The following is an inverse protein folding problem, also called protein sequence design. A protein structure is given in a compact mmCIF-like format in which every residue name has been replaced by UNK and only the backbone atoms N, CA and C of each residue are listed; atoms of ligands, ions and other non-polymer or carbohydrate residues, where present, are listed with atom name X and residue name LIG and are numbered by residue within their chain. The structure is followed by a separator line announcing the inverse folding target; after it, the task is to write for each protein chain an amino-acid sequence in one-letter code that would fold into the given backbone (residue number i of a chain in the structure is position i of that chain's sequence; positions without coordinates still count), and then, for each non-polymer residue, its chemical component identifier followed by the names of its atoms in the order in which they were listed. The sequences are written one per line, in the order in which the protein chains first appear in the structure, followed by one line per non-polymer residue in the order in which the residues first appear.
data_IF_104868064396
#
_entry.id   IF_104868064396
#
_cell.length_a   1.000
_cell.length_b   1.000
_cell.length_c   1.000
_cell.angle_alpha   90.00
_cell.angle_beta   90.00
_cell.angle_gamma   90.00
#
_symmetry.space_group_name_H-M   'P 1'
#
loop_
_entity.id
_entity.type
_entity.pdbx_description
1 polymer ?
#
# COMPACT_ATOMS: atom_id res chain seq x y z
N UNK A 1 20.31 13.19 -4.74
CA UNK A 1 18.63 14.05 -4.91
C UNK A 1 17.72 12.72 -4.45
N UNK A 2 18.71 11.33 -5.21
CA UNK A 2 17.84 10.30 -3.78
C UNK A 2 17.61 10.18 -2.94
N UNK A 3 17.95 11.38 -1.58
CA UNK A 3 17.19 10.95 -0.36
C UNK A 3 16.37 11.89 0.21
N UNK A 4 15.92 12.77 -1.32
CA UNK A 4 14.46 13.04 -1.27
C UNK A 4 13.56 12.27 -1.74
N UNK A 5 13.77 11.21 -2.14
CA UNK A 5 12.96 10.27 -3.00
C UNK A 5 12.83 9.24 -1.79
N UNK A 6 13.80 8.58 -0.81
CA UNK A 6 13.61 7.56 -0.25
C UNK A 6 12.73 8.16 0.99
N UNK A 7 12.42 9.27 1.58
CA UNK A 7 12.11 10.19 2.63
C UNK A 7 10.64 10.20 2.02
N UNK A 8 10.45 10.78 0.83
CA UNK A 8 9.01 10.86 0.42
C UNK A 8 8.64 9.48 0.38
N UNK A 9 9.21 8.21 -0.06
CA UNK A 9 8.59 6.84 -0.13
C UNK A 9 8.42 6.60 0.94
N UNK A 10 9.00 6.82 2.16
CA UNK A 10 8.55 6.36 3.23
C UNK A 10 7.44 7.21 4.38
N UNK A 11 7.46 8.28 3.75
CA UNK A 11 6.59 9.18 4.51
C UNK A 11 5.12 8.89 3.33
N UNK A 12 5.49 8.36 2.20
CA UNK A 12 4.26 8.20 1.41
C UNK A 12 3.55 6.47 2.11
N UNK A 13 4.68 5.47 2.64
CA UNK A 13 4.18 4.44 3.13
C UNK A 13 3.52 4.43 4.55
N UNK A 14 3.87 5.73 5.59
CA UNK A 14 3.78 5.66 6.85
C UNK A 14 1.94 6.06 6.45
N UNK A 15 1.61 7.15 5.09
CA UNK A 15 0.41 7.61 5.21
C UNK A 15 -0.37 6.33 4.21
N UNK A 16 -0.27 5.87 3.68
CA UNK A 16 -0.59 4.62 3.52
C UNK A 16 -1.21 3.50 4.41
N UNK A 17 -0.06 2.88 4.80
CA UNK A 17 0.09 2.06 6.43
C UNK A 17 -0.74 2.53 7.05
N UNK A 18 -1.32 3.40 7.49
CA UNK A 18 -1.92 3.98 8.64
C UNK A 18 -3.57 3.98 8.49
N UNK A 19 -4.14 4.39 7.43
CA UNK A 19 -5.34 4.11 6.56
C UNK A 19 -5.77 2.20 6.96
N UNK A 20 -4.31 1.37 6.60
CA UNK A 20 -4.61 -0.24 6.40
C UNK A 20 -4.92 -0.21 7.68
N UNK A 21 -4.10 0.04 8.36
CA UNK A 21 -4.62 -0.25 10.58
C UNK A 21 -5.99 -0.01 10.60
N UNK A 22 -6.48 1.35 10.28
CA UNK A 22 -7.58 1.42 10.70
C UNK A 22 -8.90 0.82 9.89
N UNK A 23 -8.40 0.24 8.96
CA UNK A 23 -9.59 -0.27 8.09
C UNK A 23 -9.19 -1.52 7.96
N UNK A 24 -8.73 -2.23 8.99
CA UNK A 24 -8.78 -4.03 8.90
C UNK A 24 -10.24 -4.62 9.44
N UNK A 25 -10.84 -3.95 10.54
CA UNK A 25 -11.73 -4.13 10.87
C UNK A 25 -12.84 -4.01 9.95
N UNK A 26 -12.84 -3.54 9.02
CA UNK A 26 -14.16 -2.95 8.21
C UNK A 26 -14.57 -4.22 6.99
N UNK A 27 -13.70 -5.20 7.32
CA UNK A 27 -14.06 -6.56 6.33
C UNK A 27 -14.12 -6.13 5.00
N UNK A 28 -13.75 -4.91 4.26
CA UNK A 28 -13.49 -4.34 2.97
C UNK A 28 -12.17 -4.92 2.23
N UNK A 29 -12.69 -6.28 1.51
CA UNK A 29 -11.32 -6.60 1.18
C UNK A 29 -10.50 -5.70 0.31
N UNK A 30 -11.81 -5.35 -0.71
CA UNK A 30 -11.35 -4.80 -2.10
C UNK A 30 -10.15 -3.58 -2.04
N UNK A 31 -10.99 -2.37 -0.52
CA UNK A 31 -10.24 -1.34 -0.10
C UNK A 31 -8.69 -1.78 0.76
N UNK A 32 -8.85 -2.69 1.28
CA UNK A 32 -7.82 -3.34 1.87
C UNK A 32 -6.95 -3.61 1.16
N UNK A 33 -7.04 -4.39 0.05
CA UNK A 33 -6.24 -4.52 -0.70
C UNK A 33 -5.38 -3.73 -1.62
N UNK A 34 -6.10 -2.45 -1.94
CA UNK A 34 -5.47 -1.56 -2.52
C UNK A 34 -4.50 -0.71 -1.85
N UNK A 35 -5.16 -0.52 0.07
CA UNK A 35 -4.02 -0.01 0.33
C UNK A 35 -2.96 -0.55 1.11
N UNK A 36 -3.14 -1.93 0.80
CA UNK A 36 -1.68 -3.21 1.20
C UNK A 36 -1.18 -3.07 -0.11
N UNK A 37 -1.49 -3.30 -0.94
CA UNK A 37 -0.63 -3.12 -2.67
C UNK A 37 0.45 -1.96 -2.94
N UNK A 38 -0.41 -0.21 -2.24
CA UNK A 38 0.25 0.43 -2.18
C UNK A 38 1.06 1.30 -1.45
N UNK A 39 1.14 0.89 0.02
CA UNK A 39 1.69 0.52 0.76
C UNK A 39 3.30 -0.53 0.94
N UNK A 40 2.72 -1.91 0.24
CA UNK A 40 4.00 -2.51 -0.05
C UNK A 40 4.51 -2.08 -1.02
N UNK A 41 4.15 -1.33 -2.28
CA UNK A 41 5.25 -0.77 -3.80
C UNK A 41 6.08 0.53 -2.91
N UNK A 42 5.64 1.66 -1.88
CA UNK A 42 6.18 2.40 -1.56
C UNK A 42 7.49 2.14 -0.82
N UNK A 43 7.06 0.86 0.03
CA UNK A 43 8.01 0.45 1.12
C UNK A 43 9.08 -0.20 0.07
N UNK A 44 8.52 -0.76 -1.10
CA UNK A 44 10.08 -1.07 -2.01
C UNK A 44 10.38 0.02 -3.12
N UNK A 45 9.73 1.31 -2.79
CA UNK A 45 10.63 2.08 -4.10
C UNK A 45 11.47 2.70 -2.84
N UNK A 46 10.85 2.83 -1.38
CA UNK A 46 11.81 3.58 -0.12
C UNK A 46 13.33 2.29 0.01
N UNK A 47 13.13 1.35 0.00
CA UNK A 47 14.43 0.40 0.08
C UNK A 47 15.09 0.48 -0.80
N UNK A 48 14.54 0.70 -2.61
CA UNK A 48 14.97 0.50 -3.37
C UNK A 48 16.21 1.62 -3.59
N UNK A 49 15.62 3.18 -3.46
CA UNK A 49 16.42 4.10 -3.14
C UNK A 49 17.10 4.52 -2.52
N UNK A 50 17.30 3.43 -0.90
CA UNK A 50 18.12 3.60 0.17
C UNK A 50 19.54 2.57 -0.28
N UNK A 51 19.31 1.45 -1.37
CA UNK A 51 20.26 0.48 -1.33
C UNK A 51 21.19 1.13 -2.84
N UNK A 52 20.31 1.83 -3.35
CA UNK A 52 20.79 2.47 -4.87
C UNK A 52 20.85 3.69 -4.71
N UNK A 53 21.43 3.97 -3.64
CA UNK A 53 21.58 5.32 -3.41
C UNK A 53 23.13 6.40 -4.04
N UNK A 54 22.87 6.95 -4.93
CA UNK A 54 24.54 7.16 -5.69
C UNK A 54 25.31 5.40 -6.08
N UNK A 55 24.73 4.72 -6.40
CA UNK A 55 25.01 3.16 -6.13
C UNK A 55 24.57 2.43 -7.57
N UNK A 56 25.29 1.75 -8.05
CA UNK A 56 24.41 0.79 -9.23
C UNK A 56 25.16 -0.26 -9.39
N UNK A 57 25.84 -0.71 -8.17
CA UNK A 57 26.29 -2.42 -7.85
C UNK A 57 25.00 -3.12 -7.41
N UNK A 58 25.65 -4.71 -7.85
CA UNK A 58 24.04 -5.48 -7.59
C UNK A 58 24.73 -6.68 -6.61
N UNK A 59 24.17 -5.39 -5.16
CA UNK A 59 24.56 -5.79 -4.34
C UNK A 59 23.49 -7.10 -3.52
N UNK A 60 22.25 -6.57 -4.17
CA UNK A 60 20.92 -7.23 -3.45
C UNK A 60 20.12 -8.16 -4.68
N UNK A 61 20.89 -8.93 -5.23
CA UNK A 61 19.80 -10.12 -6.51
C UNK A 61 18.99 -10.31 -5.86
N UNK A 62 18.96 -11.13 -4.91
CA UNK A 62 17.48 -11.80 -4.39
C UNK A 62 15.99 -10.78 -4.18
N UNK A 63 16.32 -9.79 -3.36
CA UNK A 63 15.42 -8.79 -3.61
C UNK A 63 15.42 -7.50 -4.83
N UNK A 64 16.03 -7.83 -5.57
CA UNK A 64 15.54 -7.48 -6.69
C UNK A 64 14.74 -8.14 -7.82
N UNK A 65 14.91 -9.56 -7.53
CA UNK A 65 14.02 -10.83 -8.06
C UNK A 65 12.41 -10.69 -7.59
N UNK A 66 12.54 -10.49 -6.32
CA UNK A 66 11.16 -10.22 -5.24
C UNK A 66 10.51 -8.94 -5.98
N UNK A 67 11.47 -7.39 -5.72
CA UNK A 67 10.52 -6.66 -6.16
C UNK A 67 10.31 -6.23 -7.30
N UNK A 68 10.79 -6.68 -8.41
CA UNK A 68 10.15 -6.35 -9.58
C UNK A 68 8.96 -7.39 -9.90
N UNK A 69 8.91 -8.18 -9.57
CA UNK A 69 7.85 -9.12 -9.30
C UNK A 69 6.79 -8.96 -8.53
N UNK A 70 6.72 -7.84 -7.37
CA UNK A 70 5.67 -7.49 -6.85
C UNK A 70 5.47 -5.92 -7.83
N UNK A 71 6.51 -5.09 -7.86
CA UNK A 71 6.27 -4.36 -9.47
C UNK A 71 5.40 -4.89 -9.91
N UNK A 72 5.27 -5.93 -10.96
CA UNK A 72 4.47 -6.01 -12.61
C UNK A 72 3.03 -6.64 -11.44
N UNK A 73 3.56 -7.12 -10.11
CA UNK A 73 2.12 -7.75 -9.74
C UNK A 73 0.55 -6.09 -9.07
N UNK A 74 1.73 -5.41 -8.86
CA UNK A 74 1.27 -3.69 -7.85
C UNK A 74 0.50 -3.51 -9.40
N UNK A 75 1.13 -3.73 -10.60
CA UNK A 75 0.54 -2.70 -11.80
C UNK A 75 -0.94 -3.44 -12.21
N UNK A 76 -1.02 -4.60 -12.19
CA UNK A 76 -2.34 -4.80 -12.00
C UNK A 76 -3.25 -5.21 -11.05
N UNK A 77 -2.98 -5.56 -10.19
CA UNK A 77 -3.56 -5.47 -8.72
C UNK A 77 -4.32 -3.96 -8.01
N UNK A 78 -3.95 -2.91 -8.20
CA UNK A 78 -4.59 -1.55 -7.71
C UNK A 78 -5.30 -1.71 -9.02
N UNK A 79 -5.59 -1.90 -10.56
CA UNK A 79 -6.81 -1.44 -11.21
C UNK A 79 -7.97 -2.73 -10.93
N UNK A 80 -7.32 -4.06 -10.91
CA UNK A 80 -8.25 -4.99 -10.34
C UNK A 80 -9.41 -5.35 -8.87
N UNK A 81 -8.02 -4.20 -7.93
CA UNK A 81 -8.75 -4.31 -6.96
C UNK A 81 -9.76 -3.05 -6.73
N UNK A 82 -9.44 -2.33 -7.60
CA UNK A 82 -10.17 -0.96 -7.79
C UNK A 82 -11.86 -1.60 -8.33
N UNK A 83 -11.80 -2.03 -9.87
CA UNK A 83 -13.04 -3.24 -10.47
C UNK A 83 -13.87 -3.73 -9.30
N UNK A 84 -13.04 -4.32 -8.09
CA UNK A 84 -13.80 -5.02 -7.33
C UNK A 84 -14.41 -4.32 -6.39
N UNK A 85 -14.21 -3.27 -5.82
CA UNK A 85 -14.40 -1.95 -5.41
C UNK A 85 -15.55 -1.57 -5.61
N UNK A 86 -15.77 -0.83 -6.82
CA UNK A 86 -16.07 -0.06 -7.94
C UNK A 86 -17.89 -0.94 -8.10
N UNK A 87 -17.85 -2.19 -8.46
CA UNK A 87 -18.64 -3.21 -8.03
C UNK A 87 -19.39 -3.68 -6.94
N UNK A 88 -18.56 -3.50 -6.36
CA UNK A 88 -19.47 -3.80 -4.35
C UNK A 88 -20.15 -2.56 -3.94
N UNK A 89 -19.47 -0.76 -4.35
CA UNK A 89 -20.33 -0.08 -4.26
C UNK A 89 -21.15 0.00 -5.31
N UNK A 90 -21.73 -0.19 -6.76
CA UNK A 90 -22.67 -0.66 -7.02
C UNK A 90 -23.64 -1.46 -6.91
N UNK A 91 -23.05 -2.58 -6.29
CA UNK A 91 -24.43 -3.40 -5.63
C UNK A 91 -25.30 -3.03 -4.80
N UNK A 92 -24.34 -2.44 -3.65
CA UNK A 92 -25.14 -1.58 -2.71
C UNK A 92 -26.09 -0.75 -3.44
N UNK A 93 -26.20 -0.04 -4.11
CA UNK A 93 -27.26 0.70 -4.79
C UNK A 93 -28.06 0.49 -5.12
N UNK A 94 -27.71 -1.56 -5.75
CA UNK A 94 -28.92 -2.36 -5.79
C UNK A 94 -29.46 -3.34 -5.09
N UNK A 95 -29.07 -3.07 -3.90
CA UNK A 95 -29.20 -3.69 -2.78
C UNK A 95 -29.18 -5.20 -2.85
N UNK A 96 -27.87 -5.41 -3.59
CA UNK A 96 -27.68 -6.59 -3.91
C UNK A 96 -26.45 -6.96 -2.63
N UNK A 97 -26.46 -8.13 -2.13
CA UNK A 97 -25.32 -8.67 -1.61
C UNK A 97 -24.23 -8.89 -1.87
N UNK A 98 -23.33 -8.14 -1.21
CA UNK A 98 -21.46 -8.92 -1.42
C UNK A 98 -21.09 -9.87 -2.19
N UNK A 99 -20.19 -9.48 -3.06
CA UNK A 99 -19.29 -10.69 -3.09
C UNK A 99 -18.82 -11.53 -2.62
N UNK A 100 -18.49 -12.88 -2.64
CA UNK A 100 -18.10 -14.21 -1.57
C UNK A 100 -16.73 -13.41 -1.91
N UNK A 101 -16.19 -13.61 0.03
CA UNK A 101 -14.92 -13.10 0.22
C UNK A 101 -13.48 -13.96 -0.48
N UNK A 102 -14.30 -15.28 -0.98
CA UNK A 102 -12.98 -15.97 -1.71
C UNK A 102 -12.91 -15.43 -3.34
N UNK A 103 -14.12 -14.61 -3.77
CA UNK A 103 -13.90 -14.86 -5.22
C UNK A 103 -13.24 -13.19 -5.20
N UNK A 104 -13.76 -11.94 -4.03
CA UNK A 104 -12.83 -10.79 -3.81
C UNK A 104 -11.30 -10.64 -3.64
N UNK A 105 -11.02 -11.99 -2.87
CA UNK A 105 -9.26 -12.34 -2.67
C UNK A 105 -8.92 -12.45 -3.92
N UNK A 106 -9.80 -13.83 -4.80
CA UNK A 106 -9.13 -14.03 -5.92
C UNK A 106 -9.02 -13.58 -7.30
N UNK A 107 -9.60 -12.48 -7.08
CA UNK A 107 -9.15 -10.96 -7.94
C UNK A 107 -8.29 -10.05 -7.76
N UNK A 108 -8.43 -9.52 -6.18
CA UNK A 108 -6.86 -8.56 -5.79
C UNK A 108 -6.03 -9.37 -5.44
N UNK A 109 -5.87 -10.89 -5.09
CA UNK A 109 -4.86 -10.94 -4.78
C UNK A 109 -4.04 -12.27 -5.83
N UNK A 110 -5.23 -13.08 -6.24
CA UNK A 110 -4.50 -14.56 -6.93
C UNK A 110 -4.07 -14.46 -8.19
N UNK A 111 -5.18 -13.34 -9.33
CA UNK A 111 -4.87 -12.87 -10.14
C UNK A 111 -3.83 -11.87 -10.72
N UNK A 112 -3.34 -11.03 -9.64
CA UNK A 112 -1.52 -10.38 -9.58
C UNK A 112 -0.62 -11.47 -9.45
N UNK A 113 -1.15 -12.40 -8.67
CA UNK A 113 -0.33 -13.57 -8.81
C UNK A 113 0.08 -14.38 -9.93
N UNK A 114 -0.90 -15.18 -10.56
CA UNK A 114 -1.18 -15.19 -12.05
C UNK A 114 -0.22 -14.91 -13.34
N UNK A 115 -0.66 -13.10 -13.05
CA UNK A 115 0.16 -12.58 -13.95
C UNK A 115 1.97 -12.37 -13.89
N UNK A 116 2.07 -12.38 -12.28
CA UNK A 116 3.92 -12.37 -11.80
C UNK A 116 4.13 -13.73 -12.23
N UNK A 117 3.38 -14.55 -12.21
CA UNK A 117 3.76 -16.19 -12.96
C UNK A 117 4.16 -15.55 -14.49
N UNK A 118 2.58 -15.55 -14.82
CA UNK A 118 2.91 -15.07 -17.04
C UNK A 118 3.79 -14.39 -16.72
N UNK A 119 4.16 -13.18 -16.29
CA UNK A 119 5.32 -12.22 -16.56
C UNK A 119 6.87 -12.78 -17.09
N UNK A 120 7.04 -14.40 -17.05
CA UNK A 120 8.24 -14.33 -16.99
C UNK A 120 7.98 -15.07 -18.56
N UNK A 121 6.88 -15.27 -19.33
CA UNK A 121 7.03 -15.61 -20.76
C UNK A 121 7.53 -14.23 -21.68
N UNK A 122 7.03 -13.50 -21.30
CA UNK A 122 7.47 -12.00 -21.69
C UNK A 122 8.67 -10.88 -20.85
N UNK A 123 9.63 -12.04 -20.44
CA UNK A 123 10.48 -11.28 -19.34
C UNK A 123 11.59 -11.43 -20.39
N UNK A 124 12.54 -10.71 -20.82
CA UNK A 124 13.07 -10.63 -21.83
C UNK A 124 15.12 -10.86 -21.25
N UNK A 125 15.36 -10.58 -19.65
CA UNK A 125 16.14 -10.72 -19.00
C UNK A 125 15.75 -10.52 -17.45
N UNK A 126 16.76 -10.83 -16.81
CA UNK A 126 16.35 -10.67 -15.20
C UNK A 126 15.87 -9.47 -14.54
N UNK A 127 16.68 -8.60 -14.51
CA UNK A 127 16.00 -6.93 -14.01
C UNK A 127 17.21 -6.04 -14.64
N UNK A 128 16.61 -4.57 -14.63
CA UNK A 128 17.66 -3.69 -15.09
C UNK A 128 17.13 -3.32 -13.52
N UNK A 129 18.71 -2.41 -13.13
CA UNK A 129 19.11 -1.22 -11.85
C UNK A 129 19.13 -0.21 -12.46
N UNK A 130 18.54 0.81 -11.80
CA UNK A 130 18.74 2.10 -12.19
C UNK A 130 19.13 2.80 -10.84
N UNK A 131 20.79 3.64 -11.10
CA UNK A 131 21.31 4.54 -9.82
C UNK A 131 19.43 5.66 -9.41
N UNK A 132 20.02 6.12 -8.10
CA UNK A 132 18.72 6.00 -7.18
C UNK A 132 17.38 5.63 -7.37
N UNK A 133 16.82 4.62 -7.96
CA UNK A 133 15.45 3.87 -8.37
C UNK A 133 15.78 2.95 -7.99
N UNK A 134 16.71 1.51 -8.06
CA UNK A 134 16.90 0.89 -7.60
C UNK A 134 16.12 -0.89 -8.72
N UNK A 135 15.85 -1.89 -8.58
CA UNK A 135 15.19 -2.65 -9.64
C UNK A 135 14.02 -2.27 -10.10
N UNK A 136 13.93 -2.41 -11.40
CA UNK A 136 13.06 -2.54 -12.41
C UNK A 136 12.32 -3.78 -13.06
N UNK A 137 11.69 -4.18 -13.12
CA UNK A 137 10.95 -5.38 -14.56
C UNK A 137 12.18 -5.15 -16.02
N UNK A 138 12.33 -5.95 -16.42
CA UNK A 138 12.67 -6.15 -17.79
C UNK A 138 11.47 -7.01 -18.22
N UNK A 139 10.75 -6.15 -19.50
CA UNK A 139 9.88 -6.30 -19.99
C UNK A 139 10.03 -6.57 -21.56
N UNK A 140 9.99 -7.85 -22.38
CA UNK A 140 10.03 -7.88 -23.84
C UNK A 140 8.70 -7.51 -24.68
N UNK A 141 8.78 -6.18 -24.80
CA UNK A 141 8.07 -5.49 -25.66
C UNK A 141 7.46 -6.05 -26.79
N UNK A 142 6.36 -6.85 -26.81
CA UNK A 142 5.73 -7.95 -27.93
C UNK A 142 4.31 -7.67 -28.04
N UNK A 143 3.88 -8.64 -28.86
CA UNK A 143 2.29 -8.92 -28.66
C UNK A 143 2.16 -9.69 -26.95
N UNK A 144 2.64 -10.43 -27.13
CA UNK A 144 2.71 -11.55 -25.79
C UNK A 144 2.17 -10.24 -24.95
N UNK A 145 3.40 -9.35 -24.44
CA UNK A 145 3.48 -8.34 -23.23
C UNK A 145 2.17 -7.59 -23.47
N UNK A 146 1.67 -7.31 -24.26
CA UNK A 146 0.62 -6.61 -24.31
C UNK A 146 -1.08 -7.25 -23.89
N UNK A 147 -0.54 -8.46 -24.17
CA UNK A 147 -1.93 -9.41 -23.54
C UNK A 147 -1.99 -9.44 -22.52
N UNK A 148 -0.65 -9.92 -22.08
CA UNK A 148 -0.73 -10.44 -20.99
C UNK A 148 -0.58 -9.33 -19.51
N UNK A 149 0.02 -8.55 -19.98
CA UNK A 149 0.48 -7.41 -18.81
C UNK A 149 -0.39 -5.95 -19.31
N UNK A 150 -0.74 -5.69 -19.73
CA UNK A 150 -1.29 -4.07 -20.53
C UNK A 150 -3.29 -3.97 -20.92
N UNK A 151 -3.50 -5.52 -21.51
CA UNK A 151 -4.74 -5.85 -21.62
C UNK A 151 -5.80 -5.79 -20.35
N UNK A 152 -5.35 -6.85 -19.38
CA UNK A 152 -6.36 -7.02 -17.73
C UNK A 152 -6.13 -5.47 -17.06
N UNK A 153 -5.16 -5.09 -17.08
CA UNK A 153 -4.98 -3.63 -15.80
C UNK A 153 -6.01 -2.63 -16.96
N UNK A 154 -6.18 -2.55 -18.28
CA UNK A 154 -7.42 -1.50 -18.76
C UNK A 154 -8.76 -2.07 -18.94
N UNK A 155 -9.01 -3.22 -19.59
CA UNK A 155 -10.12 -3.64 -18.91
C UNK A 155 -10.90 -3.23 -17.67
N UNK A 156 -9.49 -3.71 -16.67
CA UNK A 156 -9.75 -3.30 -15.52
C UNK A 156 -10.44 -1.99 -15.05
N UNK A 157 -9.64 -1.21 -15.63
CA UNK A 157 -9.51 0.19 -15.03
C UNK A 157 -11.13 0.70 -16.31
N UNK A 158 -11.36 0.53 -17.05
CA UNK A 158 -12.37 0.82 -17.94
C UNK A 158 -13.38 0.30 -17.00
N UNK A 159 -13.75 -1.24 -17.13
CA UNK A 159 -15.16 -1.66 -16.15
C UNK A 159 -15.36 -0.80 -14.82
N UNK A 160 -14.11 -0.76 -14.29
CA UNK A 160 -14.20 0.06 -12.67
C UNK A 160 -15.25 1.60 -12.82
N UNK A 161 -14.50 2.04 -13.59
CA UNK A 161 -15.16 3.65 -14.31
C UNK A 161 -16.51 3.44 -14.97
N UNK A 162 -17.09 2.06 -15.17
CA UNK A 162 -18.30 1.94 -15.96
C UNK A 162 -19.23 2.13 -14.40
N UNK A 163 -19.16 0.97 -13.84
CA UNK A 163 -19.25 0.90 -12.67
C UNK A 163 -19.55 1.80 -11.23
N UNK A 164 -18.70 2.63 -11.48
CA UNK A 164 -18.51 3.39 -10.62
C UNK A 164 -19.49 4.36 -10.69
N UNK A 165 -19.47 4.91 -12.45
CA UNK A 165 -20.30 6.08 -13.12
C UNK A 165 -22.05 5.66 -12.83
N UNK A 166 -22.19 4.29 -13.28
CA UNK A 166 -23.83 3.67 -12.80
C UNK A 166 -23.86 4.04 -11.14
N UNK A 167 -22.63 3.81 -10.44
CA UNK A 167 -23.16 3.62 -8.99
C UNK A 167 -23.60 5.05 -8.64
N UNK A 168 -23.12 5.76 -8.72
CA UNK A 168 -23.08 7.94 -8.29
C UNK A 168 -24.34 7.82 -8.80
N UNK A 169 -24.81 7.42 -10.60
CA UNK A 169 -26.44 7.74 -11.43
C UNK A 169 -27.14 7.14 -10.05
N UNK A 170 -27.32 6.02 -9.73
CA UNK A 170 -28.15 5.51 -9.23
C UNK A 170 -28.31 6.79 -7.44
N UNK A 171 -27.21 6.73 -6.97
CA UNK A 171 -26.80 7.30 -5.87
C UNK A 171 -27.84 8.77 -5.79
N UNK A 172 -27.46 9.31 -6.76
CA UNK A 172 -28.23 10.55 -6.80
C UNK A 172 -29.98 10.53 -7.43
N UNK A 173 -30.00 9.52 -7.96
CA UNK A 173 -31.83 9.22 -7.95
C UNK A 173 -32.33 8.48 -6.64
N UNK A 174 -31.44 8.01 -5.98
CA UNK A 174 -32.04 7.44 -4.65
C UNK A 174 -31.84 7.69 -3.91
N UNK A 175 -30.89 9.35 -3.75
CA UNK A 175 -30.82 9.64 -2.55
C UNK A 175 -31.60 10.08 -1.33
N UNK A 176 -32.88 9.99 -1.64
CA UNK A 176 -33.80 10.19 -0.20
C UNK A 176 -33.95 8.29 0.68
N UNK A 177 -34.32 7.56 -0.39
CA UNK A 177 -34.23 6.25 -0.28
C UNK A 177 -32.85 5.34 0.62
N UNK A 178 -31.93 5.82 0.10
CA UNK A 178 -30.33 5.97 0.97
C UNK A 178 -30.42 6.21 2.08
N UNK A 179 -30.96 7.45 2.38
CA UNK A 179 -30.67 8.81 3.47
C UNK A 179 -31.78 7.80 4.84
N UNK A 180 -32.73 7.23 4.20
CA UNK A 180 -33.16 5.94 5.23
C UNK A 180 -32.50 4.64 5.40
N UNK A 181 -32.24 4.33 4.52
CA UNK A 181 -31.63 3.20 4.88
C UNK A 181 -30.47 3.24 5.78
N UNK A 182 -29.63 4.39 5.81
CA UNK A 182 -28.11 4.39 7.03
C UNK A 182 -29.16 4.71 8.15
N UNK A 183 -30.08 5.50 7.96
CA UNK A 183 -30.62 5.19 10.01
C UNK A 183 -31.36 3.85 10.29
N UNK A 184 -31.38 3.12 9.67
CA UNK A 184 -31.98 1.67 10.24
C UNK A 184 -30.32 1.16 10.91
N UNK A 185 -30.75 0.82 12.49
CA UNK A 185 -30.23 0.66 13.16
C UNK A 185 -29.31 -0.78 13.61
N UNK A 186 -29.86 -1.67 12.68
CA UNK A 186 -29.20 -3.08 12.66
C UNK A 186 -28.35 -3.38 11.37
N UNK A 187 -28.25 -2.70 10.28
CA UNK A 187 -27.20 -2.81 9.49
C UNK A 187 -26.09 -2.62 9.75
N UNK A 188 -25.02 -2.91 9.24
CA UNK A 188 -23.44 -2.92 9.79
C UNK A 188 -23.52 -1.60 9.19
N UNK A 189 -23.01 -0.26 10.22
CA UNK A 189 -22.39 0.85 10.10
C UNK A 189 -21.78 1.30 8.97
N UNK A 190 -22.43 1.82 7.69
CA UNK A 190 -21.96 2.38 6.98
C UNK A 190 -22.35 3.99 6.89
N UNK A 191 -21.55 4.45 7.38
CA UNK A 191 -22.08 6.14 7.27
C UNK A 191 -22.06 6.86 5.94
N UNK A 192 -23.33 7.49 5.87
CA UNK A 192 -23.52 8.33 4.24
C UNK A 192 -21.79 9.08 3.89
N UNK A 193 -21.25 9.46 4.87
CA UNK A 193 -19.55 10.21 4.91
C UNK A 193 -18.76 8.98 4.15
N UNK A 194 -19.11 7.75 4.72
CA UNK A 194 -18.28 6.68 4.70
C UNK A 194 -18.23 5.65 3.13
N UNK A 195 -19.55 5.79 2.92
CA UNK A 195 -20.09 5.47 1.39
C UNK A 195 -19.33 6.26 0.36
N UNK A 196 -19.66 7.85 0.32
CA UNK A 196 -19.22 9.01 -0.23
C UNK A 196 -18.07 8.82 -0.32
N UNK A 197 -16.80 8.78 0.34
CA UNK A 197 -15.77 8.80 0.46
C UNK A 197 -15.01 7.52 -0.33
N UNK A 198 -15.47 6.55 -0.56
CA UNK A 198 -15.53 5.19 -1.03
C UNK A 198 -15.88 5.09 -2.27
N UNK A 199 -17.30 5.91 -2.87
CA UNK A 199 -17.42 5.94 -4.25
C UNK A 199 -16.26 6.90 -5.21
N UNK A 200 -15.48 8.30 -4.21
CA UNK A 200 -14.76 9.43 -4.77
C UNK A 200 -13.36 8.62 -4.81
N UNK A 201 -12.77 8.19 -3.94
CA UNK A 201 -11.90 7.37 -3.55
C UNK A 201 -11.70 5.95 -5.27
N UNK A 202 -12.72 5.76 -5.66
CA UNK A 202 -12.78 4.47 -6.45
C UNK A 202 -12.87 5.32 -7.93
N UNK A 203 -13.60 6.55 -8.01
CA UNK A 203 -12.90 7.54 -9.19
C UNK A 203 -11.87 8.16 -9.17
N UNK A 204 -11.06 8.50 -8.07
CA UNK A 204 -9.97 9.30 -7.87
C UNK A 204 -8.74 7.95 -8.64
N UNK A 205 -9.17 6.87 -7.70
CA UNK A 205 -8.32 5.74 -8.24
C UNK A 205 -8.16 5.17 -9.29
N UNK A 206 -9.38 5.07 -10.15
CA UNK A 206 -10.05 4.55 -11.29
C UNK A 206 -9.34 5.43 -12.28
N UNK A 207 -9.32 6.89 -12.69
CA UNK A 207 -8.92 7.61 -13.24
C UNK A 207 -7.27 7.61 -13.34
N UNK A 208 -6.90 7.65 -11.93
CA UNK A 208 -5.46 7.87 -11.56
C UNK A 208 -5.08 6.56 -12.74
N UNK A 209 -5.18 5.23 -12.43
CA UNK A 209 -4.72 4.26 -13.00
C UNK A 209 -4.79 4.00 -14.25
N UNK A 210 -6.07 4.15 -14.71
CA UNK A 210 -6.53 4.66 -16.55
C UNK A 210 -5.17 5.46 -16.76
N UNK A 211 -5.08 6.59 -16.33
CA UNK A 211 -4.00 7.83 -16.81
C UNK A 211 -2.40 6.90 -16.74
N UNK A 212 -2.11 6.22 -15.55
CA UNK A 212 -0.76 6.04 -15.10
C UNK A 212 -0.36 4.39 -16.13
N UNK A 213 -1.28 4.04 -16.55
CA UNK A 213 -1.78 2.70 -17.29
C UNK A 213 -1.30 3.48 -19.12
N UNK A 214 -1.96 4.49 -19.44
CA UNK A 214 -1.73 4.69 -20.25
C UNK A 214 -0.64 5.43 -20.84
N UNK A 215 0.03 6.63 -19.52
CA UNK A 215 1.28 6.61 -20.10
C UNK A 215 2.50 6.06 -20.05
N UNK A 216 2.40 5.11 -19.20
CA UNK A 216 3.37 3.84 -18.84
C UNK A 216 3.51 3.19 -20.12
N UNK A 217 2.64 2.75 -21.15
CA UNK A 217 2.30 2.05 -22.53
C UNK A 217 2.65 2.94 -23.79
N UNK A 218 2.39 4.03 -23.57
CA UNK A 218 2.67 5.46 -24.79
C UNK A 218 4.51 5.39 -24.59
N UNK A 219 5.12 5.25 -23.05
CA UNK A 219 6.53 5.47 -23.23
C UNK A 219 6.97 3.76 -23.68
N UNK A 220 6.50 2.95 -23.48
CA UNK A 220 6.85 1.20 -23.99
C UNK A 220 6.76 1.40 -24.91
N UNK A 221 5.97 1.88 -26.03
CA UNK A 221 5.42 0.91 -26.87
C UNK A 221 6.23 2.29 -28.27
N UNK A 222 6.89 3.43 -28.00
CA UNK A 222 7.41 4.45 -28.28
C UNK A 222 8.87 3.99 -29.80
N UNK A 223 9.12 2.46 -29.36
CA UNK A 223 10.04 2.43 -30.13
C UNK A 223 9.51 1.10 -31.33
N UNK A 224 8.78 0.86 -30.81
CA UNK A 224 7.82 -0.22 -32.09
C UNK A 224 7.71 -1.46 -30.97
N UNK A 225 7.28 -2.19 -31.62
CA UNK A 225 7.27 -4.08 -31.12
C UNK A 225 8.76 -5.00 -31.74
N UNK A 226 8.81 -5.36 -30.39
CA UNK A 226 9.95 -6.56 -30.66
C UNK A 226 8.96 -8.22 -31.17
N UNK A 227 9.63 -8.62 -32.36
CA UNK A 227 9.00 -10.45 -32.53
C UNK A 227 9.50 -10.72 -31.52
N UNK A 228 8.36 -11.66 -30.88
CA UNK A 228 7.59 -13.16 -30.45
C UNK A 228 8.05 -14.03 -30.76
N UNK A 229 9.12 -14.49 -31.08
CA UNK A 229 9.84 -15.57 -32.20
C UNK A 229 9.64 -17.70 -31.14
N UNK A 230 10.64 -17.23 -30.51
CA UNK A 230 10.27 -18.27 -29.78
C UNK A 230 11.01 -18.63 -28.50
N UNK A 231 10.92 -19.39 -27.07
CA UNK A 231 11.16 -19.48 -26.14
C UNK A 231 12.81 -19.16 -25.77
N UNK A 232 13.58 -19.76 -26.36
CA UNK A 232 15.08 -19.72 -26.43
C UNK A 232 15.81 -17.90 -26.84
N UNK A 233 14.86 -17.92 -28.11
CA UNK A 233 15.35 -16.17 -28.87
C UNK A 233 14.85 -15.25 -27.62
N UNK A 234 14.39 -15.33 -27.01
CA UNK A 234 13.39 -14.44 -26.00
C UNK A 234 14.05 -14.51 -24.55
N UNK A 235 14.74 -15.47 -23.98
CA UNK A 235 15.66 -15.95 -22.93
C UNK A 235 16.98 -15.90 -22.75
N UNK A 236 17.15 -15.82 -24.21
CA UNK A 236 18.74 -16.08 -24.72
C UNK A 236 19.46 -15.80 -24.02
N UNK A 237 19.52 -14.27 -23.32
CA UNK A 237 20.47 -13.91 -22.04
C UNK A 237 19.52 -13.38 -21.11
N UNK A 238 18.49 -14.77 -20.23
CA UNK A 238 17.92 -13.97 -19.00
C UNK A 238 18.66 -13.91 -17.95
N UNK A 239 19.82 -14.45 -17.64
CA UNK A 239 20.30 -13.87 -16.67
C UNK A 239 21.25 -12.82 -16.29
N UNK A 240 20.99 -11.61 -17.78
CA UNK A 240 22.03 -10.43 -17.40
C UNK A 240 20.92 -9.39 -16.89
N UNK A 241 21.79 -8.81 -15.70
CA UNK A 241 21.25 -7.78 -14.98
C UNK A 241 22.17 -6.41 -15.51
N UNK A 242 21.52 -5.52 -15.92
CA UNK A 242 21.81 -4.43 -16.77
C UNK A 242 21.63 -3.43 -15.76
N UNK A 243 23.05 -2.60 -15.66
CA UNK A 243 22.47 -1.75 -14.28
C UNK A 243 23.27 -0.07 -15.30
N UNK A 244 22.14 0.65 -14.70
CA UNK A 244 22.15 2.16 -15.42
C UNK A 244 22.64 2.94 -14.53
N UNK A 245 24.09 4.08 -14.47
CA UNK A 245 24.30 5.23 -14.18
C UNK A 245 23.24 6.37 -14.17
N UNK A 246 23.07 6.74 -13.66
CA UNK A 246 21.58 8.27 -13.48
C UNK A 246 21.70 9.24 -14.74
N UNK A 247 23.24 9.30 -15.03
CA UNK A 247 24.38 10.42 -15.87
C UNK A 247 23.82 9.84 -17.63
N UNK A 248 23.66 8.62 -17.82
CA UNK A 248 23.58 8.40 -19.25
C UNK A 248 22.64 7.53 -19.23
N UNK A 249 21.07 7.90 -18.52
CA UNK A 249 19.64 7.78 -18.95
C UNK A 249 19.52 8.76 -19.73
N UNK A 250 18.98 8.29 -20.64
CA UNK A 250 17.99 9.32 -21.84
C UNK A 250 16.87 10.05 -20.84
N UNK A 251 16.73 11.55 -21.24
CA UNK A 251 15.95 12.19 -20.51
C UNK A 251 14.42 11.76 -20.54
N UNK A 252 13.93 11.38 -21.66
CA UNK A 252 13.02 10.55 -22.17
C UNK A 252 12.46 9.23 -20.94
N UNK A 253 13.38 8.66 -21.00
CA UNK A 253 13.49 7.25 -20.04
C UNK A 253 13.37 7.72 -18.38
N UNK A 254 14.31 8.83 -18.10
CA UNK A 254 14.48 9.38 -17.08
C UNK A 254 13.26 9.92 -16.55
N UNK A 255 12.49 10.66 -17.12
CA UNK A 255 11.39 11.29 -17.11
C UNK A 255 10.15 10.34 -16.81
N UNK A 256 10.03 9.07 -17.98
CA UNK A 256 9.23 8.03 -17.32
C UNK A 256 9.56 7.42 -15.57
N UNK A 257 10.44 7.40 -15.20
CA UNK A 257 11.33 6.64 -14.07
C UNK A 257 10.75 7.69 -13.29
N UNK A 258 10.91 9.06 -12.90
CA UNK A 258 10.36 10.26 -12.44
C UNK A 258 8.77 9.94 -12.18
N UNK A 259 8.31 9.80 -13.36
CA UNK A 259 6.75 9.27 -13.28
C UNK A 259 6.16 8.00 -12.89
N UNK A 260 6.24 7.27 -12.77
CA UNK A 260 6.65 5.75 -12.27
C UNK A 260 6.73 5.68 -11.16
N UNK A 261 7.75 6.31 -10.37
CA UNK A 261 8.06 6.35 -9.12
C UNK A 261 6.88 7.19 -8.80
N UNK A 262 6.61 8.39 -8.75
CA UNK A 262 5.48 9.28 -7.86
C UNK A 262 4.53 8.78 -7.95
N UNK A 263 3.97 8.05 -9.25
CA UNK A 263 2.38 7.14 -9.41
C UNK A 263 2.01 6.54 -8.03
N UNK A 264 2.97 5.93 -7.19
CA UNK A 264 3.14 5.16 -6.26
C UNK A 264 2.31 6.16 -4.86
N UNK A 265 3.06 7.07 -4.59
CA UNK A 265 3.23 7.98 -3.65
C UNK A 265 2.25 8.84 -3.61
N UNK A 266 1.55 9.61 -4.83
CA UNK A 266 0.79 10.12 -5.40
C UNK A 266 -1.04 9.09 -5.25
N UNK A 267 -0.69 8.02 -5.51
CA UNK A 267 -1.88 7.06 -4.51
C UNK A 267 -2.01 6.75 -3.32
N UNK A 268 -0.85 6.99 -2.58
CA UNK A 268 -0.93 7.04 -1.17
C UNK A 268 -1.46 7.99 -0.56
N UNK A 269 -1.30 9.52 -1.19
CA UNK A 269 -1.92 10.69 -0.90
C UNK A 269 -3.57 10.45 -0.85
N UNK A 270 -3.59 10.22 -1.91
CA UNK A 270 -5.25 9.71 -2.18
C UNK A 270 -6.20 8.95 -1.12
N UNK A 271 -5.45 8.00 -0.82
CA UNK A 271 -5.61 7.05 0.42
C UNK A 271 -5.92 7.74 1.38
N UNK A 272 -5.27 8.67 1.77
CA UNK A 272 -4.86 8.92 3.08
C UNK A 272 -5.59 10.64 2.84
N UNK A 273 -5.61 11.05 2.09
CA UNK A 273 -7.12 12.15 1.81
C UNK A 273 -8.33 11.69 2.23
N UNK A 274 -8.40 10.95 1.41
CA UNK A 274 -9.90 10.24 1.69
C UNK A 274 -10.49 9.33 3.35
N UNK A 275 -9.19 8.72 3.98
CA UNK A 275 -9.69 7.92 5.23
C UNK A 275 -9.05 8.59 6.14
N UNK A 276 -7.88 9.25 5.94
CA UNK A 276 -7.12 10.21 7.14
C UNK A 276 -7.80 10.93 7.74
N UNK A 277 -9.04 11.78 7.48
CA UNK A 277 -9.49 12.77 8.32
C UNK A 277 -10.95 12.53 8.34
N UNK A 278 -11.63 10.93 8.64
CA UNK A 278 -12.78 10.66 8.92
C UNK A 278 -13.21 11.37 10.58
N UNK A 279 -14.18 11.46 10.78
CA UNK A 279 -14.78 12.12 11.86
C UNK A 279 -14.92 10.33 12.79
N UNK A 280 -15.33 9.45 11.82
CA UNK A 280 -14.84 8.20 12.78
C UNK A 280 -13.40 7.55 12.99
N UNK A 281 -12.46 8.57 12.43
CA UNK A 281 -10.99 8.08 12.71
C UNK A 281 -10.43 8.97 13.86
N UNK A 282 -10.83 10.06 14.40
CA UNK A 282 -10.51 10.77 15.32
C UNK A 282 -10.45 10.33 16.47
N UNK A 283 -11.56 9.44 17.22
CA UNK A 283 -11.59 8.86 18.21
C UNK A 283 -10.98 8.13 18.20
N UNK A 284 -10.06 7.05 17.02
CA UNK A 284 -8.99 6.19 17.42
C UNK A 284 -7.56 6.48 17.25
N UNK A 285 -7.36 7.86 16.46
CA UNK A 285 -6.35 8.34 16.31
C UNK A 285 -5.92 8.94 18.26
N UNK A 286 -6.90 9.71 18.85
CA UNK A 286 -7.05 9.61 20.25
C UNK A 286 -6.90 8.40 21.04
N UNK A 287 -6.92 6.91 20.81
CA UNK A 287 -6.66 5.89 21.47
C UNK A 287 -5.62 5.46 21.24
N UNK A 288 -4.99 5.39 19.51
CA UNK A 288 -3.47 5.40 19.71
C UNK A 288 -2.74 6.16 20.20
N UNK A 289 -3.08 7.77 20.26
CA UNK A 289 -2.06 8.33 20.90
C UNK A 289 -2.23 8.28 22.26
N UNK A 290 -3.01 7.63 23.06
CA UNK A 290 -3.32 7.62 24.60
C UNK A 290 -2.66 6.11 24.78
N UNK A 291 -2.71 5.09 23.93
CA UNK A 291 -1.94 4.18 23.89
C UNK A 291 -0.45 4.23 23.70
N UNK A 292 -0.33 4.99 22.61
CA UNK A 292 1.85 5.52 22.78
C UNK A 292 1.87 6.62 23.95
N UNK A 293 1.37 7.72 24.35
CA UNK A 293 1.64 7.93 25.36
C UNK A 293 1.87 7.16 26.71
N UNK A 294 0.15 6.01 26.86
CA UNK A 294 0.86 5.54 28.13
C UNK A 294 1.89 4.44 28.17
N UNK A 295 2.50 3.92 26.61
CA UNK A 295 3.54 2.74 26.40
C UNK A 295 4.57 3.38 26.63
N UNK A 296 4.91 4.99 26.08
CA UNK A 296 6.25 5.48 26.41
C UNK A 296 6.18 6.33 27.84
N UNK A 297 5.32 6.98 28.38
CA UNK A 297 5.15 7.22 29.94
C UNK A 297 5.30 5.90 30.93
N UNK A 298 4.74 5.07 30.50
CA UNK A 298 4.85 4.11 31.61
C UNK A 298 6.21 2.96 31.68
N UNK A 299 7.52 3.45 30.63
CA UNK A 299 8.28 3.07 30.49
C UNK A 299 9.68 4.46 31.25
N UNK A 300 9.32 5.58 31.89
CA UNK A 300 10.20 6.53 31.88
C UNK A 300 9.84 6.33 33.85
N UNK A 301 8.79 5.57 34.42
CA UNK A 301 8.51 6.01 35.44
C UNK A 301 8.98 4.15 36.40
N UNK A 302 9.34 3.67 35.63
CA UNK A 302 9.80 2.08 36.53
C UNK A 302 10.84 2.22 36.78
N UNK A 303 11.74 3.51 36.54
CA UNK A 303 13.81 3.53 37.03
C UNK A 303 13.29 4.17 38.57
N UNK A 304 12.20 5.06 38.92
CA UNK A 304 12.13 6.10 40.01
C UNK A 304 11.63 5.45 40.95
N UNK A 305 10.90 3.98 41.21
CA UNK A 305 10.55 3.75 42.21
C UNK A 305 11.49 2.57 43.22
N UNK A 306 12.11 2.05 42.11
CA UNK A 306 13.32 1.01 42.89
C UNK A 306 14.31 1.58 43.64
N UNK A 307 14.67 3.26 43.41
CA UNK A 307 15.68 3.85 44.42
C UNK A 307 15.16 3.92 45.78
N UNK A 308 13.59 3.95 45.97
CA UNK A 308 12.85 4.69 46.92
C UNK A 308 12.43 3.38 48.03
N UNK A 309 12.57 2.59 47.33
CA UNK A 309 12.39 1.29 48.62
C UNK A 309 13.69 1.30 49.23
N UNK A 310 14.96 1.12 48.65
CA UNK A 310 15.91 0.42 49.16
C UNK A 310 16.21 1.83 50.24
N UNK A 311 16.35 2.96 50.63
CA UNK A 311 16.26 3.97 51.06
C UNK A 311 15.68 4.08 52.44
N UNK A 312 13.95 3.58 52.83
CA UNK A 312 13.63 3.29 54.02
C UNK A 312 13.92 1.85 54.83
N UNK A 313 14.85 0.94 54.31
CA UNK A 313 15.01 -0.10 55.15
C UNK A 313 16.71 -0.14 55.62
N UNK A 314 17.27 0.62 55.90
CA UNK A 314 18.28 1.13 56.05
C UNK A 314 18.64 1.96 57.01
N UNK A 315 17.01 2.74 57.66
CA UNK A 315 16.80 3.25 58.66
C UNK A 315 16.10 2.75 59.86
N UNK A 316 15.53 1.74 59.38
CA UNK A 316 14.91 1.09 61.02
C UNK A 316 15.51 0.09 61.64
N UNK A 317 16.86 -0.38 61.27
CA UNK A 317 17.52 -1.45 61.57
C UNK A 317 18.53 -0.45 63.18
N UNK A 318 18.32 0.39 62.98
CA UNK A 318 19.21 1.09 64.18
C UNK A 318 18.89 1.75 65.30
N UNK A 319 17.70 1.66 65.62
CA UNK A 319 16.69 2.36 66.81
C UNK A 319 16.19 1.19 67.80
N UNK A 320 16.43 -0.13 67.57
CA UNK A 320 15.45 -1.18 68.35
C UNK A 320 16.30 -1.91 69.16
N UNK A 321 17.72 -1.28 69.58
CA UNK A 321 18.63 -1.94 70.14
C UNK A 321 19.03 -0.94 71.67
N UNK A 322 18.13 -0.63 72.50
CA UNK A 322 18.51 -0.49 73.42
C UNK A 322 17.26 0.00 74.72
N UNK A 323 17.26 -0.81 76.02
CA UNK A 323 16.45 -0.97 76.90
C UNK A 323 15.10 -1.33 77.06
N UNK A 324 15.46 -2.95 77.39
CA UNK A 324 14.81 -3.79 78.20
C UNK A 324 15.46 -3.74 79.80
N UNK A 325 15.10 -2.45 80.48
CA UNK A 325 14.73 -2.49 82.14
C UNK A 325 14.04 -2.18 82.41
N UNK A 326 13.24 -2.17 83.69
CA UNK A 326 12.57 -3.92 84.22
C UNK A 326 11.64 -3.24 85.23
N UNK A 327 10.87 -3.97 85.68
CA UNK A 327 10.16 -4.25 87.14
C UNK A 327 9.10 -2.95 87.47
N UNK A 328 8.36 -3.06 87.97
CA UNK A 328 7.04 -3.46 88.96
C UNK A 328 6.05 -2.80 89.78
N UNK A 329 5.04 -3.25 89.58
CA UNK A 329 3.83 -3.45 91.20
C UNK A 329 3.36 -2.31 91.43
N UNK A 330 2.27 -2.27 91.81
CA UNK A 330 0.68 -2.01 92.38
C UNK A 330 0.58 -0.48 91.59
#
# INVERSE_FOLDING_TARGET
MSGALSAAAFIAFALAFLPLLLHLRSRNIPLLSIIAWIAVSDLVYGINSVIWDENIDIVASPWCDITTKLKIGANIALPASTLVLALRVYRITLQKGRLGMPSELGVCLGFPFIIMVLHTIVQGHRFDVYEDFGCTPAIFVSIPSIIILDIPPLVASAVALIYCSLALVNFAKQRRAFLLLTRQPHSSQITKGGYLRLVLLVLVLGVWNALVIALTRASAYKNGLLPWTNWDDVHADFWLVSAYPLALVPADILGWLYFSWAAVPISSFFVFGFFGFGGDTTGTYRAVGAWFNASMLRRGTGFQSTVASHGSEASQADLTKDHHHGRSVA
#
